data_IF_352017434149
#
_entry.id   IF_352017434149
#
_cell.length_a   1.000
_cell.length_b   1.000
_cell.length_c   1.000
_cell.angle_alpha   90.00
_cell.angle_beta   90.00
_cell.angle_gamma   90.00
#
_symmetry.space_group_name_H-M   'P 1'
#
loop_
_entity.id
_entity.type
_entity.pdbx_description
1 polymer ?
#
# COMPACT_ATOMS: atom_id res chain seq x y z
N UNK A 1 3.75 -16.63 -15.21
CA UNK A 1 3.82 -17.86 -14.27
C UNK A 1 2.33 -17.17 -13.52
N UNK A 2 0.93 -18.39 -13.23
CA UNK A 2 0.36 -17.63 -12.76
C UNK A 2 -0.76 -18.29 -11.95
N UNK A 3 0.21 -19.08 -10.81
CA UNK A 3 -0.05 -19.86 -9.90
C UNK A 3 0.66 -20.14 -8.60
N UNK A 4 -0.09 -20.02 -7.56
CA UNK A 4 0.88 -20.42 -6.33
C UNK A 4 1.78 -21.31 -6.68
N UNK A 5 1.12 -22.64 -7.14
CA UNK A 5 1.76 -23.89 -7.49
C UNK A 5 2.89 -23.39 -8.18
N UNK A 6 3.00 -22.48 -9.29
CA UNK A 6 3.79 -22.49 -10.22
C UNK A 6 4.83 -21.35 -9.65
N UNK A 7 4.68 -20.83 -8.52
CA UNK A 7 5.72 -19.88 -7.81
C UNK A 7 6.15 -20.78 -6.63
N UNK A 8 5.56 -21.71 -5.77
CA UNK A 8 6.11 -22.64 -5.30
C UNK A 8 7.18 -23.30 -5.97
N UNK A 9 6.68 -23.91 -7.00
CA UNK A 9 7.67 -24.58 -8.12
C UNK A 9 9.09 -23.79 -8.17
N UNK A 10 8.77 -22.42 -8.35
CA UNK A 10 9.89 -21.43 -9.08
C UNK A 10 11.14 -21.42 -7.73
N UNK A 11 10.69 -21.23 -6.41
CA UNK A 11 11.09 -20.69 -5.52
C UNK A 11 11.44 -21.96 -4.80
N UNK A 12 10.90 -23.17 -4.10
CA UNK A 12 10.86 -24.27 -3.70
C UNK A 12 10.82 -25.46 -4.33
N UNK A 13 10.89 -25.98 -5.03
CA UNK A 13 11.15 -27.25 -6.56
C UNK A 13 11.94 -28.13 -5.93
N UNK A 14 13.05 -27.46 -4.63
CA UNK A 14 13.51 -28.66 -4.12
C UNK A 14 12.94 -29.63 -2.88
N UNK A 15 11.79 -28.63 -1.97
CA UNK A 15 11.06 -28.96 -0.99
C UNK A 15 9.53 -29.74 -1.42
N UNK A 16 9.17 -29.60 -3.28
CA UNK A 16 8.42 -30.61 -3.43
C UNK A 16 8.53 -32.15 -3.73
N UNK A 17 7.79 -32.50 -3.32
CA UNK A 17 8.08 -34.59 -3.01
C UNK A 17 6.88 -35.12 -3.73
N UNK A 18 6.80 -35.25 -4.89
CA UNK A 18 5.83 -36.18 -5.69
C UNK A 18 5.72 -37.73 -4.89
N UNK A 19 4.74 -37.64 -4.38
CA UNK A 19 4.36 -39.38 -3.98
C UNK A 19 3.22 -39.93 -5.13
N UNK A 20 3.27 -41.38 -4.93
CA UNK A 20 2.05 -42.19 -5.80
C UNK A 20 1.02 -41.92 -5.94
N UNK A 21 0.53 -41.31 -4.31
CA UNK A 21 -0.74 -40.40 -4.83
C UNK A 21 -1.39 -39.14 -4.31
N UNK A 22 -0.17 -38.54 -4.52
CA UNK A 22 -0.31 -37.05 -3.77
C UNK A 22 1.21 -36.13 -4.05
N UNK A 23 0.94 -35.05 -4.01
CA UNK A 23 2.16 -34.15 -4.27
C UNK A 23 2.32 -33.11 -2.98
N UNK A 24 3.16 -33.67 -1.68
CA UNK A 24 3.78 -32.79 -0.76
C UNK A 24 4.40 -31.53 -1.16
N UNK A 25 3.66 -30.75 -1.16
CA UNK A 25 4.43 -29.40 -1.46
C UNK A 25 4.03 -28.27 -0.13
N UNK A 26 5.16 -26.97 0.22
CA UNK A 26 4.86 -26.40 1.70
C UNK A 26 3.52 -25.63 1.78
N UNK A 27 2.97 -25.35 0.54
CA UNK A 27 1.79 -24.25 0.23
C UNK A 27 1.88 -22.85 0.65
N UNK A 28 3.27 -22.66 0.64
CA UNK A 28 3.47 -20.96 1.35
C UNK A 28 2.79 -19.71 0.53
N UNK A 29 2.93 -20.05 -0.82
CA UNK A 29 2.25 -19.31 -2.15
C UNK A 29 0.50 -19.25 -1.69
N UNK A 30 0.00 -20.48 -1.61
CA UNK A 30 -1.55 -20.64 -1.59
C UNK A 30 -2.15 -19.54 0.18
N UNK A 31 -1.01 -19.72 1.22
CA UNK A 31 -1.30 -19.31 2.08
C UNK A 31 -1.39 -17.41 2.23
N UNK A 32 0.05 -17.30 1.09
CA UNK A 32 0.27 -15.74 0.99
C UNK A 32 -1.31 -15.22 0.25
N UNK A 33 -1.36 -15.51 -0.78
CA UNK A 33 -2.64 -15.37 -1.70
C UNK A 33 -4.00 -15.79 -1.09
N UNK A 34 -4.51 -16.21 0.17
CA UNK A 34 -5.85 -16.29 0.79
C UNK A 34 -5.48 -15.61 2.33
N UNK A 35 -3.99 -14.77 2.20
CA UNK A 35 -3.69 -13.76 3.45
C UNK A 35 -3.47 -14.59 4.97
N UNK A 36 -3.50 -15.57 4.78
CA UNK A 36 -3.46 -17.08 6.21
C UNK A 36 -1.84 -16.50 6.55
N UNK A 37 -0.96 -15.99 5.60
CA UNK A 37 0.32 -15.70 6.06
C UNK A 37 0.58 -14.54 5.56
N UNK A 38 1.94 -14.14 6.51
CA UNK A 38 2.45 -12.87 5.78
C UNK A 38 3.40 -13.49 5.30
N UNK A 39 4.57 -12.61 4.22
CA UNK A 39 6.31 -12.61 3.91
C UNK A 39 7.09 -12.39 4.87
N UNK A 40 8.23 -13.36 5.30
CA UNK A 40 8.73 -12.45 6.32
C UNK A 40 10.49 -11.98 6.08
N UNK A 41 10.66 -11.10 5.90
CA UNK A 41 11.88 -10.21 5.54
C UNK A 41 12.69 -10.90 6.40
N UNK A 42 13.01 -11.74 6.94
CA UNK A 42 14.13 -12.27 7.93
C UNK A 42 15.39 -12.86 6.74
N UNK A 43 17.02 -11.89 7.00
CA UNK A 43 17.52 -12.31 6.05
C UNK A 43 17.84 -13.91 6.48
N UNK A 44 18.35 -14.93 5.08
CA UNK A 44 18.74 -16.14 4.71
C UNK A 44 18.08 -16.31 3.49
N UNK A 45 18.40 -17.81 3.04
CA UNK A 45 18.09 -18.65 1.65
C UNK A 45 16.89 -18.56 1.44
N UNK A 46 16.16 -18.51 2.41
CA UNK A 46 14.58 -18.58 2.13
C UNK A 46 14.08 -17.45 2.56
N UNK A 47 14.27 -16.09 2.44
CA UNK A 47 13.53 -15.15 2.36
C UNK A 47 12.90 -14.68 0.94
N UNK A 48 11.79 -14.99 1.37
CA UNK A 48 10.31 -14.31 0.27
C UNK A 48 10.45 -13.16 -0.71
N UNK A 49 11.04 -12.20 0.10
CA UNK A 49 11.23 -10.65 -0.27
C UNK A 49 11.87 -10.98 -1.48
N UNK A 50 13.39 -10.87 -1.31
CA UNK A 50 14.43 -11.25 -1.55
C UNK A 50 15.09 -12.10 -2.98
N UNK A 51 13.95 -13.48 -2.67
CA UNK A 51 13.63 -14.03 -3.88
C UNK A 51 13.10 -13.96 -5.10
N UNK A 52 11.68 -13.07 -4.24
CA UNK A 52 10.84 -12.40 -5.52
C UNK A 52 11.92 -10.94 -6.13
N UNK A 53 12.25 -10.16 -5.82
CA UNK A 53 13.11 -9.25 -6.13
C UNK A 53 14.22 -10.08 -6.73
N UNK A 54 15.01 -10.61 -6.67
CA UNK A 54 16.18 -11.54 -8.09
C UNK A 54 15.21 -11.91 -9.02
N UNK A 55 13.67 -12.58 -9.03
CA UNK A 55 12.64 -12.81 -10.02
C UNK A 55 12.08 -11.99 -10.85
N UNK A 56 11.43 -11.03 -10.14
CA UNK A 56 11.35 -9.98 -10.90
C UNK A 56 11.17 -8.32 -9.94
N UNK A 57 12.71 -8.08 -10.28
CA UNK A 57 13.09 -6.51 -9.55
C UNK A 57 11.57 -5.80 -9.82
N UNK A 58 12.08 -5.04 -8.05
CA UNK A 58 11.00 -3.97 -8.21
C UNK A 58 9.76 -4.54 -6.83
N UNK A 59 9.71 -5.71 -6.60
CA UNK A 59 8.93 -5.99 -5.56
C UNK A 59 8.58 -6.32 -4.74
N UNK A 60 10.39 -6.15 -3.89
CA UNK A 60 11.06 -5.84 -2.59
C UNK A 60 9.81 -4.39 -2.04
N UNK A 61 9.78 -3.22 -3.00
CA UNK A 61 9.45 -1.75 -3.00
C UNK A 61 8.37 -1.74 -1.87
N UNK A 62 7.19 -2.59 -2.45
CA UNK A 62 5.87 -3.19 -1.89
C UNK A 62 5.75 -3.21 -0.90
N UNK A 63 6.52 -4.30 -0.45
CA UNK A 63 6.41 -5.18 0.73
C UNK A 63 6.99 -4.39 1.67
N UNK A 64 7.74 -3.54 1.79
CA UNK A 64 8.95 -2.72 2.50
C UNK A 64 8.04 -1.53 2.24
N UNK A 65 7.49 -1.02 2.03
CA UNK A 65 6.60 0.14 1.68
C UNK A 65 6.42 0.81 3.22
N UNK A 66 6.61 2.18 3.45
CA UNK A 66 6.06 2.98 4.63
C UNK A 66 4.95 2.74 4.96
N UNK A 67 3.93 2.78 4.02
CA UNK A 67 2.43 2.87 4.13
C UNK A 67 1.86 1.72 4.92
N UNK A 68 2.57 0.49 4.71
CA UNK A 68 2.35 -0.88 5.91
C UNK A 68 2.06 -0.04 7.15
N UNK A 69 3.21 0.93 7.80
CA UNK A 69 3.69 0.86 8.99
C UNK A 69 2.46 1.78 9.16
N UNK A 70 1.99 3.06 8.72
CA UNK A 70 1.35 4.44 8.68
C UNK A 70 -0.01 3.67 9.22
N UNK A 71 -0.61 2.75 7.91
CA UNK A 71 -1.76 1.67 7.92
C UNK A 71 -1.98 0.94 9.33
N UNK A 72 -0.98 0.19 10.05
CA UNK A 72 -0.86 -0.62 11.46
C UNK A 72 -1.19 0.77 12.66
N UNK A 73 -1.30 2.05 12.51
CA UNK A 73 -1.32 3.13 13.00
C UNK A 73 -0.19 3.04 13.80
N UNK A 74 0.91 2.84 13.44
CA UNK A 74 2.06 3.16 14.19
C UNK A 74 2.55 4.68 14.52
N UNK A 75 3.46 5.21 15.39
CA UNK A 75 2.95 6.38 15.80
C UNK A 75 4.71 6.92 14.71
N UNK A 76 4.23 7.57 13.88
CA UNK A 76 5.29 8.44 13.07
C UNK A 76 5.29 10.04 13.41
N UNK A 77 6.78 10.19 13.90
CA UNK A 77 6.70 11.67 13.88
C UNK A 77 7.67 12.30 13.11
N UNK A 78 7.48 13.95 12.67
CA UNK A 78 7.24 14.23 11.60
C UNK A 78 9.14 13.88 10.51
N UNK A 79 9.77 13.97 11.39
CA UNK A 79 11.50 12.89 11.24
C UNK A 79 11.31 12.00 10.61
N UNK A 80 10.79 10.86 10.65
CA UNK A 80 10.35 9.46 10.84
C UNK A 80 9.79 9.31 9.59
N UNK A 81 8.58 10.39 9.34
CA UNK A 81 7.82 10.55 7.97
C UNK A 81 8.70 10.97 6.97
N UNK A 82 9.61 12.34 7.18
CA UNK A 82 10.77 12.86 6.05
C UNK A 82 11.44 11.69 5.60
N UNK A 83 11.88 11.31 6.67
CA UNK A 83 12.69 10.06 6.05
C UNK A 83 12.41 8.75 5.49
N UNK A 84 11.22 8.41 5.69
CA UNK A 84 10.10 7.33 4.72
C UNK A 84 9.77 7.83 3.42
N UNK A 85 9.18 9.62 3.44
CA UNK A 85 9.34 9.99 2.01
C UNK A 85 10.39 10.30 1.08
N UNK A 86 11.75 10.35 1.95
CA UNK A 86 12.97 9.65 1.01
C UNK A 86 13.38 8.96 0.40
N UNK A 87 12.98 7.78 1.38
CA UNK A 87 12.75 6.57 0.34
C UNK A 87 11.98 6.30 -0.31
N UNK A 88 11.18 6.95 -1.16
CA UNK A 88 10.49 6.57 -2.65
C UNK A 88 11.16 6.75 -3.56
N UNK A 89 10.85 6.43 -4.45
CA UNK A 89 10.70 6.29 -5.83
C UNK A 89 11.38 7.92 -6.27
N UNK A 90 12.81 7.82 -6.99
CA UNK A 90 13.06 8.70 -7.04
C UNK A 90 12.85 10.20 -7.66
N UNK A 91 11.34 9.38 -8.75
CA UNK A 91 10.22 10.68 -9.41
C UNK A 91 9.46 11.74 -8.35
N UNK A 92 9.01 10.77 -7.14
CA UNK A 92 8.31 11.58 -6.33
C UNK A 92 9.12 11.96 -5.37
N UNK A 93 10.57 11.68 -4.91
CA UNK A 93 11.29 12.27 -4.16
C UNK A 93 11.30 13.94 -5.02
N UNK A 94 11.73 13.68 -6.36
CA UNK A 94 11.74 15.18 -7.14
C UNK A 94 10.89 15.81 -6.96
N UNK A 95 9.84 15.59 -6.46
CA UNK A 95 8.53 16.22 -6.65
C UNK A 95 8.49 17.24 -5.03
N UNK A 96 9.07 16.04 -4.21
CA UNK A 96 8.79 16.52 -2.55
C UNK A 96 10.24 17.50 -1.63
N UNK A 97 11.46 17.23 -2.42
CA UNK A 97 12.44 17.43 -2.03
C UNK A 97 12.98 18.58 -3.30
N UNK A 98 14.09 19.50 -2.65
CA UNK A 98 15.15 20.07 -3.16
C UNK A 98 16.16 19.11 -3.71
N UNK A 99 16.54 19.61 -5.20
CA UNK A 99 17.34 18.90 -5.71
C UNK A 99 18.84 18.27 -5.26
N UNK A 100 19.69 19.58 -4.59
CA UNK A 100 20.65 19.41 -3.98
C UNK A 100 20.62 20.48 -2.32
N UNK A 101 21.39 19.66 -1.10
CA UNK A 101 21.75 20.49 0.24
C UNK A 101 21.84 21.82 -0.11
N UNK A 102 21.56 22.72 0.52
CA UNK A 102 22.01 23.92 0.64
C UNK A 102 23.41 23.78 1.31
N UNK A 103 24.48 24.75 1.36
CA UNK A 103 25.57 24.87 2.16
C UNK A 103 25.65 24.87 3.38
N UNK A 104 26.23 24.23 4.14
CA UNK A 104 25.86 23.25 5.35
C UNK A 104 25.25 22.55 5.78
N UNK A 105 24.38 21.96 5.09
CA UNK A 105 23.25 21.06 4.99
C UNK A 105 23.69 19.76 4.69
N UNK A 106 23.57 18.80 4.87
CA UNK A 106 23.79 17.09 5.03
C UNK A 106 22.77 16.70 3.83
N UNK A 107 21.32 16.95 4.11
CA UNK A 107 20.42 16.33 3.10
C UNK A 107 19.54 17.47 2.33
N UNK A 108 18.81 17.23 1.18
CA UNK A 108 18.17 18.46 0.71
C UNK A 108 16.72 18.75 1.24
N UNK A 109 16.52 20.11 1.50
CA UNK A 109 15.31 20.28 2.37
C UNK A 109 13.70 19.90 1.39
N UNK A 110 12.68 19.50 2.39
CA UNK A 110 11.27 19.61 2.16
C UNK A 110 10.99 20.71 0.96
N UNK A 111 10.37 20.89 -0.20
CA UNK A 111 10.04 21.56 -0.96
C UNK A 111 8.47 22.05 -0.39
N UNK A 112 7.89 23.60 -0.48
CA UNK A 112 6.42 23.66 0.09
C UNK A 112 5.61 22.65 -0.72
N UNK A 113 5.08 22.03 -0.36
CA UNK A 113 3.76 20.92 -1.16
C UNK A 113 2.85 21.78 -1.42
N UNK A 114 2.81 22.43 -2.91
CA UNK A 114 2.14 23.43 -3.71
C UNK A 114 1.16 22.62 -4.37
N UNK A 115 0.28 23.44 -5.14
CA UNK A 115 -0.59 22.90 -6.58
C UNK A 115 -0.04 22.51 -7.66
N UNK A 116 1.26 22.65 -8.03
CA UNK A 116 2.58 21.85 -8.64
C UNK A 116 2.79 20.91 -8.23
N UNK A 117 3.39 20.31 -6.88
CA UNK A 117 3.67 19.34 -6.12
C UNK A 117 2.57 18.18 -6.83
N UNK A 118 0.96 18.89 -6.05
CA UNK A 118 0.12 17.85 -6.27
C UNK A 118 -0.39 17.58 -8.09
N UNK A 119 -0.39 18.44 -8.84
CA UNK A 119 -0.08 18.03 -10.18
C UNK A 119 1.00 17.07 -10.39
N UNK A 120 1.71 17.00 -10.23
CA UNK A 120 3.34 16.49 -10.39
C UNK A 120 2.98 15.32 -9.64
N UNK A 121 2.48 14.99 -8.64
CA UNK A 121 2.32 13.23 -8.14
C UNK A 121 0.83 12.77 -8.91
N UNK A 122 -0.10 13.50 -9.27
CA UNK A 122 -1.18 12.90 -10.03
C UNK A 122 -0.21 12.25 -11.28
N UNK A 123 0.38 13.17 -11.98
CA UNK A 123 1.24 13.06 -13.46
C UNK A 123 1.77 11.79 -13.29
N UNK A 124 2.51 11.83 -12.05
CA UNK A 124 3.82 10.34 -11.80
C UNK A 124 2.37 9.31 -11.55
N UNK A 125 1.22 9.14 -10.79
CA UNK A 125 0.57 8.23 -10.80
C UNK A 125 0.69 7.10 -10.00
N UNK A 126 2.08 6.79 -9.70
CA UNK A 126 2.68 4.94 -9.12
C UNK A 126 1.87 5.00 -7.42
N UNK A 127 2.46 3.83 -7.34
CA UNK A 127 1.93 3.21 -5.85
C UNK A 127 3.36 4.11 -5.08
N UNK A 128 4.32 4.61 -5.12
CA UNK A 128 4.66 5.62 -4.35
C UNK A 128 4.41 7.10 -4.49
N UNK A 129 3.70 7.44 -5.20
CA UNK A 129 3.00 9.04 -5.20
C UNK A 129 1.80 8.73 -4.23
N UNK A 130 1.12 7.47 -4.29
CA UNK A 130 0.36 6.85 -3.35
C UNK A 130 0.56 7.28 -1.77
N UNK A 131 1.82 6.12 -1.64
CA UNK A 131 2.52 6.63 -0.45
C UNK A 131 2.55 7.83 0.34
N UNK A 132 3.25 8.62 -0.51
CA UNK A 132 3.49 9.83 -0.36
C UNK A 132 2.67 10.21 0.10
N UNK A 133 1.50 10.66 -0.32
CA UNK A 133 -0.14 11.41 0.28
C UNK A 133 -0.40 10.71 1.12
N UNK A 134 -0.59 9.88 1.36
CA UNK A 134 -0.99 9.19 3.15
C UNK A 134 0.31 9.33 3.81
N UNK A 135 1.57 9.24 3.52
CA UNK A 135 2.60 10.00 4.79
C UNK A 135 2.40 11.07 4.66
N UNK A 136 2.09 12.80 3.78
CA UNK A 136 2.11 13.48 4.11
C UNK A 136 0.36 13.88 4.79
N UNK A 137 -0.04 13.60 4.53
CA UNK A 137 -1.92 13.05 5.50
C UNK A 137 -1.04 13.23 6.82
N UNK A 138 -0.29 11.80 7.30
CA UNK A 138 0.34 11.70 8.48
C UNK A 138 1.31 12.87 8.95
N UNK A 139 1.97 13.64 8.19
CA UNK A 139 2.79 14.95 8.27
C UNK A 139 2.25 15.70 8.77
N UNK A 140 0.42 16.32 7.96
CA UNK A 140 -0.20 17.04 8.14
C UNK A 140 -0.93 17.37 10.20
N UNK A 141 -1.06 15.85 10.25
CA UNK A 141 -1.45 15.56 11.46
C UNK A 141 -0.29 15.91 12.59
N UNK A 142 1.24 15.46 12.15
CA UNK A 142 2.35 15.53 12.81
C UNK A 142 2.86 17.60 13.18
N UNK A 143 2.57 18.11 12.38
CA UNK A 143 2.75 19.39 12.46
C UNK A 143 1.43 20.35 12.32
N UNK A 144 0.27 19.76 12.78
CA UNK A 144 -0.87 20.63 12.75
C UNK A 144 -1.27 21.67 11.46
N UNK A 145 -0.90 20.74 9.56
CA UNK A 145 -1.15 21.56 8.49
C UNK A 145 -2.57 21.43 8.13
N UNK A 146 -3.58 22.03 8.09
CA UNK A 146 -4.65 21.79 7.34
C UNK A 146 -4.37 21.76 5.50
N UNK A 147 -3.78 22.79 5.16
CA UNK A 147 -3.33 22.95 3.98
C UNK A 147 -2.53 21.97 3.35
N UNK A 148 -1.65 21.50 4.17
CA UNK A 148 -0.94 20.13 4.12
C UNK A 148 -2.11 18.69 3.71
N UNK A 149 -2.86 18.87 4.62
CA UNK A 149 -3.55 17.90 4.96
C UNK A 149 -4.82 17.27 3.92
N UNK A 150 -5.38 18.82 3.44
CA UNK A 150 -6.44 19.26 2.28
C UNK A 150 -5.82 18.47 1.35
N UNK A 151 -4.43 19.58 0.46
CA UNK A 151 -3.60 18.72 -0.92
C UNK A 151 -3.78 17.18 -0.71
N UNK A 152 -3.11 16.82 0.08
CA UNK A 152 -2.09 15.63 0.43
C UNK A 152 -3.72 14.48 0.43
N UNK A 153 -4.66 15.00 0.92
CA UNK A 153 -5.90 13.99 0.47
C UNK A 153 -6.81 14.44 -0.87
N UNK A 154 -6.59 15.19 -1.41
CA UNK A 154 -6.32 15.32 -2.78
C UNK A 154 -5.71 14.63 -3.70
N UNK A 155 -4.54 14.62 -3.30
CA UNK A 155 -4.05 13.47 -4.15
C UNK A 155 -4.76 12.32 -4.11
N UNK A 156 -4.30 11.83 -3.10
CA UNK A 156 -5.11 10.37 -2.50
C UNK A 156 -6.07 10.15 -3.38
N UNK A 157 -7.02 10.95 -3.45
CA UNK A 157 -8.57 10.64 -3.88
C UNK A 157 -8.28 10.50 -5.70
N UNK A 158 -8.10 11.15 -6.05
CA UNK A 158 -7.24 11.14 -7.53
C UNK A 158 -6.32 10.98 -8.11
N UNK A 159 -5.84 10.10 -7.61
CA UNK A 159 -4.85 8.51 -7.91
C UNK A 159 -5.16 7.35 -7.60
N UNK A 160 -6.48 7.71 -7.38
CA UNK A 160 -7.16 5.94 -7.23
C UNK A 160 -7.55 6.03 -8.43
N UNK A 161 -7.68 6.58 -9.65
CA UNK A 161 -8.30 6.22 -10.49
C UNK A 161 -6.89 5.69 -11.44
N UNK A 162 -6.04 6.12 -12.06
CA UNK A 162 -4.82 5.55 -12.23
C UNK A 162 -4.35 4.39 -11.57
N UNK A 163 -4.43 4.23 -10.80
CA UNK A 163 -4.08 3.23 -9.88
C UNK A 163 -4.76 1.59 -10.05
N UNK A 164 -6.12 2.02 -10.18
CA UNK A 164 -7.09 0.90 -10.67
C UNK A 164 -6.50 0.29 -11.64
N UNK A 165 -6.27 1.16 -12.82
CA UNK A 165 -5.59 0.69 -13.95
C UNK A 165 -4.39 -0.30 -14.04
N UNK A 166 -3.91 -0.15 -12.89
CA UNK A 166 -2.28 -0.66 -12.76
C UNK A 166 -2.69 -2.56 -12.53
N UNK A 167 -2.08 -3.10 -12.90
CA UNK A 167 -2.45 -4.88 -13.48
C UNK A 167 -1.91 -5.71 -11.90
N UNK A 168 -0.90 -4.39 -11.46
CA UNK A 168 -0.30 -5.27 -10.00
C UNK A 168 -1.11 -4.54 -8.93
N UNK A 169 -2.43 -3.95 -9.01
CA UNK A 169 -3.30 -3.27 -8.05
C UNK A 169 -4.08 -4.45 -8.32
N UNK A 170 -4.56 -4.96 -9.18
CA UNK A 170 -6.43 -5.60 -9.90
C UNK A 170 -5.93 -6.86 -8.51
N UNK A 171 -7.06 -6.60 -7.94
CA UNK A 171 -8.04 -8.10 -6.68
C UNK A 171 -7.32 -7.04 -5.85
N UNK A 172 -6.53 -5.93 -4.88
CA UNK A 172 -5.64 -5.87 -4.11
C UNK A 172 -6.16 -4.18 -3.77
N UNK A 173 -6.70 -3.62 -4.75
CA UNK A 173 -7.03 -2.24 -4.55
C UNK A 173 -8.25 -2.04 -3.80
N UNK A 174 -9.33 -2.66 -3.59
CA UNK A 174 -10.32 -2.56 -2.60
C UNK A 174 -10.42 -2.33 -1.15
N UNK A 175 -9.71 -3.54 -0.67
CA UNK A 175 -9.11 -4.15 0.58
C UNK A 175 -7.65 -2.44 0.86
N UNK A 176 -7.33 -2.25 0.03
CA UNK A 176 -6.23 -1.07 0.34
C UNK A 176 -6.62 0.07 0.90
N UNK A 177 -7.19 0.24 -0.27
CA UNK A 177 -8.08 1.90 -0.20
C UNK A 177 -8.78 1.81 0.82
N UNK A 178 -10.01 1.16 1.21
CA UNK A 178 -10.56 0.84 2.74
C UNK A 178 -9.69 1.15 3.68
N UNK A 179 -8.64 0.45 3.50
CA UNK A 179 -7.54 0.42 5.08
C UNK A 179 -7.32 1.96 4.87
N UNK A 180 -6.83 2.75 3.79
CA UNK A 180 -6.06 4.42 3.46
C UNK A 180 -7.88 5.19 4.00
N UNK A 181 -8.73 5.11 3.68
CA UNK A 181 -10.00 5.78 3.91
C UNK A 181 -9.96 6.07 6.00
N UNK A 182 -9.76 4.79 6.65
CA UNK A 182 -10.36 4.14 7.75
C UNK A 182 -8.88 5.39 8.18
N UNK A 183 -7.62 5.27 7.85
CA UNK A 183 -6.21 5.78 8.83
C UNK A 183 -6.73 7.56 7.70
N UNK A 184 -6.78 7.54 6.68
CA UNK A 184 -7.06 9.37 6.36
C UNK A 184 -8.56 9.39 6.33
N UNK A 185 -8.38 10.44 7.65
CA UNK A 185 -9.96 10.66 7.77
C UNK A 185 -10.18 12.20 7.82
N UNK A 186 -11.21 12.72 7.27
CA UNK A 186 -10.92 14.14 6.39
C UNK A 186 -11.45 14.97 8.07
N UNK A 187 -10.99 16.13 7.78
CA UNK A 187 -11.33 16.94 9.27
C UNK A 187 -12.74 17.78 8.80
N UNK A 188 -13.33 17.86 9.32
CA UNK A 188 -14.83 19.04 9.68
C UNK A 188 -14.72 19.78 10.64
N UNK A 189 -14.10 21.51 10.61
CA UNK A 189 -14.58 21.85 11.23
C UNK A 189 -15.50 22.41 12.18
N UNK A 190 -16.55 22.21 12.57
CA UNK A 190 -17.93 22.57 12.98
C UNK A 190 -17.74 23.72 13.95
N UNK A 191 -16.72 24.26 14.26
CA UNK A 191 -16.51 25.87 14.70
C UNK A 191 -15.09 25.86 14.79
N UNK A 192 -14.40 27.05 15.04
CA UNK A 192 -13.16 27.36 15.57
C UNK A 192 -12.25 26.65 16.43
N UNK A 193 -13.04 25.82 17.06
CA UNK A 193 -12.87 24.95 18.37
C UNK A 193 -12.90 23.21 18.50
N UNK A 194 -13.72 23.06 17.41
CA UNK A 194 -14.48 21.55 17.15
C UNK A 194 -14.14 21.01 16.05
N UNK A 195 -13.36 19.84 16.04
CA UNK A 195 -13.16 18.98 15.07
C UNK A 195 -14.04 17.66 14.84
N UNK A 196 -14.48 17.34 13.77
CA UNK A 196 -15.28 16.64 13.82
C UNK A 196 -13.87 15.47 12.49
N UNK A 197 -13.81 14.19 12.98
CA UNK A 197 -13.02 13.35 11.63
C UNK A 197 -14.28 12.82 10.81
N UNK A 198 -14.19 13.12 9.74
CA UNK A 198 -15.67 11.88 8.67
C UNK A 198 -14.30 11.27 8.02
N UNK A 199 -14.96 10.41 7.47
CA UNK A 199 -14.76 8.93 6.80
C UNK A 199 -15.33 8.95 5.36
N UNK A 200 -14.55 9.34 4.35
CA UNK A 200 -14.61 9.47 2.53
C UNK A 200 -14.46 8.11 2.40
N UNK A 201 -15.56 7.08 2.21
CA UNK A 201 -14.98 5.73 1.29
C UNK A 201 -14.86 6.42 -0.12
N UNK A 202 -13.66 5.48 -0.89
CA UNK A 202 -13.07 5.91 -1.96
C UNK A 202 -14.37 5.43 -2.72
N UNK A 203 -15.10 6.00 -4.04
CA UNK A 203 -16.07 5.66 -4.45
C UNK A 203 -16.47 4.52 -5.44
N UNK A 204 -15.70 3.38 -5.30
CA UNK A 204 -16.25 1.97 -5.73
C UNK A 204 -16.41 1.34 -4.58
N UNK A 205 -16.04 1.61 -3.78
CA UNK A 205 -17.13 0.85 -2.20
C UNK A 205 -18.42 0.42 -2.61
N UNK A 206 -19.21 1.38 -2.55
CA UNK A 206 -20.95 0.57 -2.91
C UNK A 206 -20.99 0.37 -4.14
N UNK A 207 -20.28 0.00 -5.30
CA UNK A 207 -20.44 -0.88 -6.30
C UNK A 207 -19.88 -2.22 -5.59
N UNK A 208 -19.02 -2.26 -5.34
CA UNK A 208 -18.07 -3.84 -4.36
C UNK A 208 -18.77 -4.18 -3.48
N UNK A 209 -19.78 -3.54 -2.94
CA UNK A 209 -20.55 -3.90 -1.98
C UNK A 209 -22.23 -4.39 -2.40
N UNK A 210 -22.51 -3.41 -3.65
CA UNK A 210 -23.70 -4.09 -4.40
C UNK A 210 -23.01 -5.28 -5.06
N UNK A 211 -21.70 -5.88 -5.30
CA UNK A 211 -21.03 -7.08 -6.28
C UNK A 211 -21.53 -8.56 -5.41
N UNK A 212 -20.96 -7.87 -3.95
CA UNK A 212 -20.72 -8.85 -2.88
C UNK A 212 -22.36 -9.45 -2.86
N UNK A 213 -22.37 -8.57 -2.79
CA UNK A 213 -24.57 -9.02 -2.06
C UNK A 213 -25.34 -9.45 -3.36
N UNK A 214 -24.87 -9.61 -5.13
CA UNK A 214 -24.94 -10.48 -5.77
C UNK A 214 -24.69 -11.86 -5.85
N UNK A 215 -23.35 -11.92 -4.95
CA UNK A 215 -22.27 -13.25 -5.47
C UNK A 215 -22.92 -13.83 -4.03
N UNK A 216 -24.12 -14.82 -4.43
CA UNK A 216 -24.61 -15.50 -2.79
C UNK A 216 -23.20 -16.61 -2.51
N UNK A 217 -22.87 -16.66 -1.22
CA UNK A 217 -22.15 -17.83 -0.58
C UNK A 217 -22.73 -19.05 -1.26
N UNK A 218 -21.56 -19.59 -1.75
CA UNK A 218 -21.66 -20.95 -2.31
C UNK A 218 -21.10 -21.79 -1.11
N UNK A 219 -21.58 -21.86 -0.49
CA UNK A 219 -21.53 -23.09 0.93
C UNK A 219 -22.49 -24.24 0.39
N UNK A 220 -21.88 -24.93 -0.03
CA UNK A 220 -21.99 -26.24 -0.04
C UNK A 220 -22.56 -27.18 1.19
N UNK A 221 -24.02 -27.39 1.34
CA UNK A 221 -24.81 -28.08 3.13
C UNK A 221 -23.90 -29.32 3.17
N UNK A 222 -23.90 -29.57 4.37
CA UNK A 222 -22.73 -30.99 4.52
C UNK A 222 -23.74 -32.01 4.70
N UNK A 223 -23.79 -33.07 3.03
CA UNK A 223 -24.33 -33.86 3.23
C UNK A 223 -24.75 -35.16 4.24
N UNK A 224 -26.26 -34.92 4.75
CA UNK A 224 -26.12 -35.27 5.61
C UNK A 224 -26.36 -37.56 5.75
N UNK A 225 -25.69 -37.75 7.17
CA UNK A 225 -25.74 -38.98 7.43
C UNK A 225 -27.61 -39.87 7.08
N UNK A 226 -27.34 -40.76 6.52
CA UNK A 226 -28.43 -41.68 6.89
C UNK A 226 -28.42 -43.34 6.79
#
# INVERSE_FOLDING_TARGET
>A
MSSAYALEMAFDGDRIRKRVTDVARPRKWDGYQKGASVPSDKPGPRNVVEQAEAMFPGTARWFRSPLWASLRGEAFDSRMIEDALRGLEPEVVSVLFEAEPREHEKAPRQRPFDANSVKQLLDIGSFDALVAAVLLVGLSEAIASPELRERALHVYVEIQAPLRQMPDMDGIYPELFSLIDHRCKHWVYTSSNQRMDVVIFWQGVAKEHAKRLREPDNATPPSGET
#
